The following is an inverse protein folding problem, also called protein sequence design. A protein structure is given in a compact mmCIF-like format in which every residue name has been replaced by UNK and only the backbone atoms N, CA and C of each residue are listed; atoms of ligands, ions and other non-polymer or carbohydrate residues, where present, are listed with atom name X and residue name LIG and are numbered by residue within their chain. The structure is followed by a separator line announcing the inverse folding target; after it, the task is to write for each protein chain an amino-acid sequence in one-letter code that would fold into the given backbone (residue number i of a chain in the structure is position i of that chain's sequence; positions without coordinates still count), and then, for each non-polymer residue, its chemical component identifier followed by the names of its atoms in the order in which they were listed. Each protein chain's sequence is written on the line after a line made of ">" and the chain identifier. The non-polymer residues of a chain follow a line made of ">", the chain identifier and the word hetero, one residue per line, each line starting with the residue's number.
data_IF_141340771605
#
_entry.id   IF_141340771605
#
_cell.length_a   1.000
_cell.length_b   1.000
_cell.length_c   1.000
_cell.angle_alpha   90.00
_cell.angle_beta   90.00
_cell.angle_gamma   90.00
#
_symmetry.space_group_name_H-M   'P 1'
#
loop_
_entity.id
_entity.type
_entity.pdbx_description
1 polymer ?
#
# COMPACT_ATOMS: atom_id res chain seq x y z
N UNK A 1 21.12 -39.77 -13.43
CA UNK A 1 20.04 -39.09 -14.63
C UNK A 1 21.39 -39.17 -15.90
N UNK A 2 21.33 -40.66 -16.61
CA UNK A 2 22.17 -39.69 -18.11
C UNK A 2 22.46 -38.00 -18.57
N UNK A 3 23.58 -38.09 -18.79
CA UNK A 3 23.73 -36.37 -18.92
C UNK A 3 22.77 -36.35 -20.23
N UNK A 4 21.72 -35.70 -20.16
CA UNK A 4 21.25 -34.95 -21.04
C UNK A 4 21.51 -34.44 -22.06
N UNK A 5 21.42 -34.02 -23.12
CA UNK A 5 21.90 -32.75 -24.17
C UNK A 5 21.29 -31.63 -23.84
N UNK A 6 21.48 -30.26 -24.34
CA UNK A 6 20.85 -29.16 -23.94
C UNK A 6 19.52 -28.99 -24.26
N UNK A 7 19.47 -29.77 -25.53
CA UNK A 7 18.38 -29.62 -26.07
C UNK A 7 16.94 -31.03 -25.61
N UNK A 8 17.73 -32.17 -25.61
CA UNK A 8 16.49 -32.85 -24.64
C UNK A 8 16.66 -32.41 -23.07
N UNK A 9 17.38 -31.45 -22.53
CA UNK A 9 17.09 -31.04 -21.39
C UNK A 9 15.86 -30.25 -21.31
N UNK A 10 15.94 -29.09 -22.22
CA UNK A 10 14.97 -27.94 -22.56
C UNK A 10 13.73 -29.00 -23.11
N UNK A 11 14.26 -29.56 -23.91
CA UNK A 11 12.62 -30.68 -24.49
C UNK A 11 12.04 -31.07 -23.03
N UNK A 12 12.81 -31.90 -22.21
CA UNK A 12 12.35 -32.44 -20.94
C UNK A 12 11.21 -31.53 -20.13
N UNK A 13 11.66 -30.29 -20.35
CA UNK A 13 11.11 -29.06 -19.07
C UNK A 13 10.01 -28.41 -19.59
N UNK A 14 9.78 -28.70 -21.40
CA UNK A 14 8.89 -28.14 -22.10
C UNK A 14 7.55 -29.10 -22.07
N UNK A 15 7.64 -30.32 -21.60
CA UNK A 15 6.96 -31.55 -21.80
C UNK A 15 5.73 -31.16 -20.60
N UNK A 16 4.71 -31.66 -21.14
CA UNK A 16 3.62 -31.34 -20.71
C UNK A 16 3.46 -32.15 -19.12
N UNK A 17 4.49 -32.90 -18.86
CA UNK A 17 4.49 -33.69 -17.56
C UNK A 17 4.85 -32.58 -16.36
N UNK A 18 5.37 -31.78 -16.31
CA UNK A 18 6.28 -30.89 -15.15
C UNK A 18 5.49 -29.65 -14.87
N UNK A 19 4.44 -29.38 -15.29
CA UNK A 19 3.78 -27.84 -14.94
C UNK A 19 3.44 -27.98 -13.52
N UNK A 20 4.00 -27.24 -12.70
CA UNK A 20 3.47 -27.19 -11.41
C UNK A 20 2.47 -25.91 -11.54
N UNK A 21 1.17 -26.86 -11.48
CA UNK A 21 0.08 -25.95 -10.97
C UNK A 21 -0.14 -25.61 -9.91
N UNK A 22 0.39 -24.07 -9.48
CA UNK A 22 0.81 -23.20 -8.17
C UNK A 22 -0.78 -23.92 -7.35
N UNK A 23 -0.21 -24.04 -5.76
CA UNK A 23 -1.38 -25.24 -5.74
C UNK A 23 -1.67 -26.08 -5.26
N UNK A 24 -0.52 -26.91 -6.21
CA UNK A 24 -0.18 -29.04 -5.67
C UNK A 24 1.20 -28.65 -5.29
N UNK A 25 1.24 -29.05 -4.01
CA UNK A 25 2.25 -29.55 -2.83
C UNK A 25 2.66 -30.98 -3.79
N UNK A 26 3.64 -30.76 -5.06
CA UNK A 26 3.97 -31.66 -5.73
C UNK A 26 5.42 -31.77 -4.93
N UNK A 27 5.72 -32.41 -4.32
CA UNK A 27 7.35 -32.37 -3.24
C UNK A 27 8.21 -32.73 -4.63
N UNK A 28 7.97 -34.05 -5.38
CA UNK A 28 8.72 -34.09 -5.97
C UNK A 28 9.05 -33.31 -7.39
N UNK A 29 8.02 -32.30 -8.04
CA UNK A 29 8.63 -31.64 -8.56
C UNK A 29 9.36 -30.23 -8.21
N UNK A 30 9.06 -30.06 -6.97
CA UNK A 30 9.59 -29.08 -6.32
C UNK A 30 10.55 -29.20 -6.30
N UNK A 31 11.50 -30.63 -5.86
CA UNK A 31 12.57 -31.38 -5.67
C UNK A 31 13.00 -31.22 -6.72
N UNK A 32 12.94 -31.79 -8.15
CA UNK A 32 13.15 -31.90 -9.14
C UNK A 32 13.65 -30.40 -9.63
N UNK A 33 12.64 -29.32 -10.02
CA UNK A 33 13.23 -27.72 -10.02
C UNK A 33 14.38 -27.63 -9.30
N UNK A 34 14.39 -27.28 -7.80
CA UNK A 34 15.53 -27.13 -6.92
C UNK A 34 16.85 -27.99 -7.50
N UNK A 35 16.89 -28.94 -8.21
CA UNK A 35 17.75 -29.96 -8.16
C UNK A 35 18.30 -29.08 -9.75
N UNK A 36 17.65 -28.69 -10.59
CA UNK A 36 18.18 -28.57 -12.07
C UNK A 36 17.84 -26.70 -12.68
N UNK A 37 17.38 -26.32 -11.48
CA UNK A 37 17.20 -24.78 -11.50
C UNK A 37 18.45 -23.59 -12.39
N UNK A 38 19.55 -24.43 -11.86
CA UNK A 38 20.96 -23.36 -11.89
C UNK A 38 21.16 -23.56 -13.63
N UNK A 39 20.58 -24.52 -14.19
CA UNK A 39 21.25 -25.25 -15.39
C UNK A 39 19.94 -24.65 -16.41
N UNK A 40 18.86 -24.83 -15.84
CA UNK A 40 17.62 -24.25 -16.23
C UNK A 40 17.59 -22.78 -17.08
N UNK A 41 18.04 -22.02 -15.82
CA UNK A 41 18.65 -20.92 -15.91
C UNK A 41 19.37 -20.24 -16.94
N UNK A 42 20.80 -21.14 -17.23
CA UNK A 42 21.28 -20.36 -17.62
C UNK A 42 21.47 -21.33 -19.15
N UNK A 43 20.46 -22.04 -19.81
CA UNK A 43 19.95 -22.26 -20.56
C UNK A 43 18.75 -21.30 -21.60
N UNK A 44 18.04 -21.12 -20.64
CA UNK A 44 17.11 -20.75 -21.03
C UNK A 44 17.23 -19.13 -22.02
N UNK A 45 18.36 -18.73 -20.94
CA UNK A 45 18.70 -17.38 -21.66
C UNK A 45 19.23 -17.14 -23.48
N UNK A 46 19.36 -18.49 -23.76
CA UNK A 46 20.14 -19.05 -25.17
C UNK A 46 19.24 -19.94 -25.67
N UNK A 47 18.23 -20.12 -25.04
CA UNK A 47 16.81 -20.78 -25.94
C UNK A 47 16.85 -20.75 -27.39
N UNK A 48 16.65 -19.84 -28.10
CA UNK A 48 16.35 -19.43 -29.07
C UNK A 48 17.47 -19.66 -30.03
N UNK A 49 18.87 -20.27 -29.89
CA UNK A 49 19.71 -20.61 -30.25
C UNK A 49 19.83 -22.22 -30.37
N UNK A 50 18.62 -22.94 -29.42
CA UNK A 50 18.37 -24.56 -29.27
C UNK A 50 17.05 -25.08 -29.66
N UNK A 51 16.14 -23.93 -29.22
CA UNK A 51 14.73 -24.80 -29.53
C UNK A 51 14.02 -24.15 -30.78
N UNK A 52 13.41 -24.55 -31.74
CA UNK A 52 12.59 -23.85 -32.52
C UNK A 52 11.68 -22.91 -31.98
N UNK A 53 10.61 -22.69 -32.85
CA UNK A 53 9.93 -21.39 -32.36
C UNK A 53 8.93 -21.93 -31.23
N UNK A 54 7.85 -23.44 -32.10
CA UNK A 54 7.16 -24.00 -31.24
C UNK A 54 7.47 -24.39 -30.08
N UNK A 55 8.78 -24.89 -29.58
CA UNK A 55 9.39 -25.20 -28.74
C UNK A 55 9.61 -24.04 -27.67
N UNK A 56 10.02 -22.77 -28.38
CA UNK A 56 10.41 -21.42 -27.56
C UNK A 56 9.12 -21.61 -26.92
N UNK A 57 8.03 -21.13 -27.51
CA UNK A 57 6.78 -20.81 -26.68
C UNK A 57 6.36 -21.59 -25.95
N UNK A 58 6.25 -22.64 -26.26
CA UNK A 58 5.97 -23.90 -25.11
C UNK A 58 7.44 -22.97 -23.74
N UNK A 59 8.00 -23.39 -23.66
CA UNK A 59 9.05 -22.98 -23.13
C UNK A 59 8.99 -21.70 -21.68
N UNK A 60 8.56 -20.69 -22.61
CA UNK A 60 7.88 -19.33 -22.47
C UNK A 60 7.17 -19.85 -21.48
N UNK A 61 5.84 -19.79 -21.97
CA UNK A 61 4.64 -20.65 -20.87
C UNK A 61 5.73 -21.21 -19.57
N UNK A 62 5.93 -21.90 -19.70
CA UNK A 62 6.81 -22.92 -18.48
C UNK A 62 7.52 -22.18 -17.84
N UNK A 63 8.13 -20.92 -18.27
CA UNK A 63 8.65 -19.85 -17.36
C UNK A 63 7.78 -18.98 -16.80
N UNK A 64 6.67 -18.96 -17.33
CA UNK A 64 5.37 -17.69 -16.60
C UNK A 64 4.87 -18.48 -15.54
N UNK A 65 4.74 -20.01 -15.59
CA UNK A 65 4.14 -20.77 -14.87
C UNK A 65 4.85 -20.56 -13.63
N UNK A 66 6.57 -21.21 -13.78
CA UNK A 66 7.85 -20.91 -12.50
C UNK A 66 7.75 -19.67 -12.53
N UNK A 67 6.69 -18.97 -12.60
CA UNK A 67 7.22 -17.55 -12.38
C UNK A 67 8.75 -17.07 -11.90
N UNK A 68 9.30 -17.40 -12.80
CA UNK A 68 10.68 -17.22 -13.42
C UNK A 68 11.05 -16.08 -14.51
N UNK A 69 11.83 -15.27 -13.56
CA UNK A 69 11.82 -13.91 -14.44
C UNK A 69 13.12 -14.44 -15.52
N UNK A 70 12.94 -13.69 -17.04
CA UNK A 70 13.46 -14.30 -18.42
C UNK A 70 14.06 -12.97 -18.87
N UNK A 71 15.40 -13.15 -19.61
CA UNK A 71 15.98 -11.81 -20.29
C UNK A 71 15.31 -11.93 -21.14
N UNK A 72 14.02 -11.16 -21.66
CA UNK A 72 13.72 -10.95 -22.99
C UNK A 72 14.88 -10.04 -24.25
N UNK A 73 14.77 -10.71 -25.46
CA UNK A 73 15.77 -10.31 -26.48
C UNK A 73 14.65 -9.49 -27.58
N UNK A 74 14.49 -8.16 -28.28
CA UNK A 74 13.50 -7.77 -29.25
C UNK A 74 13.44 -8.64 -29.94
N UNK A 75 14.07 -9.79 -30.49
CA UNK A 75 13.75 -10.66 -31.67
C UNK A 75 12.85 -11.57 -31.19
N UNK A 76 13.10 -12.17 -29.72
CA UNK A 76 12.11 -12.93 -28.94
C UNK A 76 10.80 -12.49 -28.44
N UNK A 77 11.05 -10.98 -28.34
CA UNK A 77 9.59 -10.49 -28.17
C UNK A 77 7.95 -11.11 -28.27
N UNK A 78 8.11 -11.37 -29.63
CA UNK A 78 6.77 -11.52 -30.37
C UNK A 78 6.26 -13.11 -29.63
N UNK A 79 7.17 -13.78 -29.60
CA UNK A 79 7.25 -14.87 -29.47
C UNK A 79 7.12 -14.92 -27.84
N UNK A 80 7.37 -14.32 -27.34
CA UNK A 80 7.43 -14.58 -25.56
C UNK A 80 5.71 -13.95 -25.17
N UNK A 81 5.01 -12.66 -26.01
CA UNK A 81 4.05 -12.61 -25.88
C UNK A 81 2.85 -13.73 -26.51
N UNK A 82 3.19 -14.29 -27.81
CA UNK A 82 2.37 -15.15 -28.01
C UNK A 82 2.46 -16.44 -26.93
N UNK A 83 3.50 -16.65 -26.23
CA UNK A 83 3.27 -17.62 -24.84
C UNK A 83 2.59 -17.05 -24.11
N UNK A 84 2.55 -15.81 -23.49
CA UNK A 84 2.23 -15.40 -22.33
C UNK A 84 0.70 -15.14 -22.81
N UNK A 85 -0.25 -15.14 -24.15
CA UNK A 85 -1.60 -15.05 -24.37
C UNK A 85 -2.09 -16.82 -24.21
N UNK A 86 -0.91 -17.93 -24.55
CA UNK A 86 -1.64 -19.11 -24.44
C UNK A 86 -1.76 -19.38 -22.47
N UNK A 87 -0.76 -19.04 -22.09
CA UNK A 87 -0.50 -19.00 -20.45
C UNK A 87 -1.84 -18.21 -20.08
N UNK A 88 -2.52 -17.24 -20.47
CA UNK A 88 -3.64 -16.53 -19.97
C UNK A 88 -4.55 -17.27 -20.41
N UNK A 89 -4.98 -17.38 -21.42
CA UNK A 89 -6.26 -18.54 -21.89
C UNK A 89 -6.62 -20.07 -21.16
N UNK A 90 -5.57 -20.60 -20.79
CA UNK A 90 -5.48 -21.49 -19.84
C UNK A 90 -5.49 -22.00 -18.35
N UNK A 91 -5.93 -20.68 -18.15
CA UNK A 91 -6.01 -20.11 -16.34
C UNK A 91 -7.31 -19.78 -15.82
N UNK A 92 -7.78 -20.92 -15.77
CA UNK A 92 -9.43 -20.86 -15.43
C UNK A 92 -9.07 -21.23 -13.71
N UNK A 93 -9.49 -19.69 -13.17
CA UNK A 93 -9.73 -19.82 -11.68
C UNK A 93 -8.57 -19.74 -10.49
N UNK A 94 -7.37 -20.17 -10.69
CA UNK A 94 -6.29 -20.41 -9.92
C UNK A 94 -4.84 -19.08 -9.81
N UNK A 95 -5.59 -17.85 -9.50
CA UNK A 95 -4.19 -16.81 -9.48
C UNK A 95 -4.73 -16.30 -7.80
N UNK A 96 -2.98 -16.64 -7.52
CA UNK A 96 -3.03 -15.78 -6.37
C UNK A 96 -2.75 -14.23 -6.89
N UNK A 97 -3.47 -13.42 -6.57
CA UNK A 97 -3.14 -11.48 -7.03
C UNK A 97 -1.55 -11.64 -7.45
N UNK A 98 -0.16 -12.00 -6.68
CA UNK A 98 0.89 -12.10 -6.45
C UNK A 98 1.45 -12.46 -7.72
N UNK A 99 1.07 -13.26 -8.26
CA UNK A 99 1.51 -14.09 -9.82
C UNK A 99 1.13 -13.59 -10.88
N UNK A 100 0.21 -12.78 -10.92
CA UNK A 100 -0.51 -11.88 -12.42
C UNK A 100 0.16 -10.25 -12.27
N UNK A 101 0.21 -9.89 -10.92
CA UNK A 101 1.03 -8.40 -11.37
C UNK A 101 2.16 -8.17 -12.02
N UNK A 102 2.66 -8.71 -11.62
CA UNK A 102 4.22 -7.87 -12.48
C UNK A 102 3.89 -8.20 -14.26
N UNK A 103 3.84 -9.73 -14.48
CA UNK A 103 3.22 -9.89 -15.95
C UNK A 103 2.00 -8.77 -16.63
N UNK A 104 0.83 -8.60 -15.48
CA UNK A 104 -0.18 -7.68 -16.51
C UNK A 104 0.58 -5.98 -16.34
N UNK A 105 1.64 -6.23 -15.66
CA UNK A 105 2.00 -4.46 -15.88
C UNK A 105 3.06 -4.51 -16.76
N UNK A 106 3.49 -5.82 -17.27
CA UNK A 106 4.73 -5.77 -18.01
C UNK A 106 4.41 -6.15 -19.64
N UNK A 107 3.34 -6.28 -19.67
CA UNK A 107 2.40 -7.53 -21.08
C UNK A 107 0.85 -7.50 -21.42
N UNK A 108 0.49 -6.89 -19.99
CA UNK A 108 -1.92 -6.68 -20.25
C UNK A 108 -2.03 -8.20 -20.34
N UNK A 109 -3.25 -8.51 -21.09
CA UNK A 109 -3.60 -9.87 -21.17
C UNK A 109 -4.59 -10.03 -22.76
N UNK A 110 -4.38 -10.83 -23.56
CA UNK A 110 -4.79 -10.95 -24.80
C UNK A 110 -6.09 -10.34 -25.21
N UNK A 111 -7.15 -10.75 -24.47
CA UNK A 111 -8.52 -11.15 -24.89
C UNK A 111 -9.14 -9.55 -24.11
N UNK A 112 -8.57 -8.99 -23.42
CA UNK A 112 -8.54 -8.06 -21.84
C UNK A 112 -7.47 -6.87 -22.55
N UNK A 113 -6.63 -6.97 -23.19
CA UNK A 113 -5.64 -6.34 -23.33
C UNK A 113 -5.62 -4.82 -23.60
N UNK A 114 -5.99 -4.13 -22.62
CA UNK A 114 -6.31 -2.09 -23.34
C UNK A 114 -4.64 -2.31 -24.53
N UNK A 115 -3.66 -2.67 -24.30
CA UNK A 115 -2.45 -2.57 -25.07
C UNK A 115 -2.72 -3.43 -26.09
N UNK A 116 -3.94 -4.10 -26.91
CA UNK A 116 -3.80 -5.20 -27.91
C UNK A 116 -3.14 -4.78 -28.98
N UNK A 117 -2.60 -3.56 -29.03
CA UNK A 117 -2.05 -3.27 -30.28
C UNK A 117 -0.23 -3.74 -30.22
N UNK A 118 0.51 -4.73 -29.51
CA UNK A 118 1.38 -5.32 -29.42
C UNK A 118 2.53 -4.17 -29.26
N UNK A 119 2.60 -3.65 -28.19
CA UNK A 119 3.83 -2.67 -27.67
C UNK A 119 5.20 -3.11 -28.52
N UNK A 120 6.00 -2.34 -28.87
CA UNK A 120 7.51 -2.48 -29.21
C UNK A 120 8.10 -3.57 -28.18
N UNK A 121 9.40 -3.72 -28.46
CA UNK A 121 10.17 -4.21 -27.33
C UNK A 121 10.58 -2.75 -26.22
N UNK A 122 11.14 -1.57 -26.97
CA UNK A 122 11.44 -0.65 -26.44
C UNK A 122 10.04 -0.30 -25.41
N UNK A 123 9.11 -0.20 -25.34
CA UNK A 123 8.03 0.35 -25.04
C UNK A 123 7.91 -0.54 -23.70
N UNK A 124 8.16 -2.11 -24.12
CA UNK A 124 8.41 -2.72 -22.62
C UNK A 124 9.47 -2.99 -21.71
N UNK A 125 10.42 -2.65 -22.46
CA UNK A 125 12.02 -1.84 -21.82
C UNK A 125 12.00 -1.11 -20.94
N UNK A 126 10.59 0.27 -21.39
CA UNK A 126 10.57 1.44 -20.79
C UNK A 126 9.74 1.05 -19.66
N UNK A 127 8.42 0.05 -19.79
CA UNK A 127 7.68 -0.48 -18.81
C UNK A 127 8.33 -0.72 -17.30
N UNK A 128 9.21 -2.14 -17.82
CA UNK A 128 10.21 -2.55 -17.36
C UNK A 128 10.85 -2.08 -16.20
N UNK A 129 11.69 -0.68 -16.28
CA UNK A 129 12.53 0.25 -16.11
C UNK A 129 11.09 0.86 -15.01
N UNK A 130 10.43 0.88 -15.42
CA UNK A 130 9.06 1.94 -14.64
C UNK A 130 8.76 1.12 -13.46
N UNK A 131 8.50 -0.36 -14.07
CA UNK A 131 7.91 -1.53 -12.83
C UNK A 131 9.12 -1.49 -11.46
N UNK A 132 10.08 -1.98 -11.91
CA UNK A 132 11.20 -1.88 -11.28
C UNK A 132 11.38 -1.00 -10.03
N UNK A 133 11.17 0.48 -10.52
CA UNK A 133 11.36 1.52 -9.54
C UNK A 133 10.13 1.12 -9.12
N UNK A 134 9.19 1.12 -9.59
CA UNK A 134 7.57 1.33 -8.61
C UNK A 134 7.69 0.09 -7.46
N UNK A 135 8.32 -0.86 -7.88
CA UNK A 135 8.51 -2.24 -6.94
C UNK A 135 9.16 -1.71 -5.86
N UNK A 136 10.28 -0.90 -5.93
CA UNK A 136 11.37 -0.39 -4.52
C UNK A 136 10.51 0.55 -3.81
N UNK A 137 9.74 0.86 -3.95
CA UNK A 137 8.23 1.83 -3.17
C UNK A 137 8.06 0.80 -2.06
N UNK A 138 8.53 1.01 -0.56
CA UNK A 138 8.33 0.02 0.86
C UNK A 138 7.04 1.08 1.22
N UNK A 139 6.66 2.50 0.69
CA UNK A 139 5.79 3.11 1.64
C UNK A 139 4.94 4.16 0.85
N UNK A 140 3.92 4.85 1.71
CA UNK A 140 3.35 6.42 1.07
C UNK A 140 3.80 7.27 1.19
N UNK A 141 4.99 7.42 2.09
CA UNK A 141 5.71 8.52 2.20
C UNK A 141 7.17 8.32 0.94
N UNK A 142 7.30 7.17 0.80
CA UNK A 142 8.81 6.51 -0.42
C UNK A 142 7.81 7.69 -1.78
N UNK A 143 6.56 7.75 -1.83
CA UNK A 143 6.01 8.23 -3.40
C UNK A 143 5.77 9.62 -3.12
N UNK A 144 5.24 10.01 -1.92
CA UNK A 144 5.39 11.47 -1.42
C UNK A 144 6.99 12.31 -1.37
N UNK A 145 7.92 11.25 -1.40
CA UNK A 145 9.18 12.23 -1.36
C UNK A 145 9.63 11.97 -3.15
N UNK A 146 8.87 11.22 -3.86
CA UNK A 146 9.26 11.33 -4.53
C UNK A 146 8.45 11.47 -6.34
N UNK A 147 7.66 12.49 -5.56
CA UNK A 147 7.06 13.42 -6.56
C UNK A 147 6.82 13.81 -8.13
N UNK A 148 8.18 14.31 -8.14
CA UNK A 148 8.99 14.28 -9.08
C UNK A 148 9.51 13.33 -10.63
N UNK A 149 9.49 11.92 -9.64
CA UNK A 149 9.34 10.93 -10.45
C UNK A 149 8.37 10.43 -11.03
N UNK A 150 7.24 10.56 -10.40
CA UNK A 150 6.12 10.23 -11.01
C UNK A 150 5.65 11.18 -12.24
N UNK A 151 6.10 12.67 -12.26
CA UNK A 151 6.03 13.96 -13.01
C UNK A 151 6.30 13.33 -13.72
N UNK A 152 7.62 13.39 -14.26
CA UNK A 152 8.74 12.87 -14.91
C UNK A 152 7.64 11.56 -16.08
N UNK A 153 7.01 10.68 -15.78
CA UNK A 153 7.09 9.18 -15.89
C UNK A 153 5.37 9.60 -16.34
N UNK A 154 4.54 10.66 -16.43
CA UNK A 154 3.15 10.86 -16.77
C UNK A 154 2.85 10.55 -18.01
N UNK A 155 3.61 10.58 -19.09
CA UNK A 155 3.11 9.62 -20.42
C UNK A 155 3.01 7.83 -20.66
N UNK A 156 3.26 7.32 -19.16
CA UNK A 156 2.64 6.31 -18.86
C UNK A 156 1.22 6.50 -18.19
N UNK A 157 0.60 7.40 -18.13
CA UNK A 157 -0.80 7.75 -17.51
C UNK A 157 -1.89 7.25 -18.24
N UNK A 158 -2.59 6.92 -19.60
CA UNK A 158 -2.71 6.45 -20.28
C UNK A 158 -2.92 4.63 -20.30
N UNK A 159 -1.74 3.98 -20.41
CA UNK A 159 -1.16 2.73 -19.67
C UNK A 159 -2.06 2.71 -18.53
N UNK A 160 -1.75 3.61 -16.96
CA UNK A 160 -2.38 3.42 -15.87
C UNK A 160 -3.52 3.13 -15.97
N UNK A 161 -4.12 4.08 -16.22
CA UNK A 161 -5.89 4.36 -16.39
C UNK A 161 -6.29 3.14 -16.88
N UNK A 162 -5.74 2.50 -17.91
CA UNK A 162 -6.31 1.03 -18.48
C UNK A 162 -6.31 0.50 -17.90
N UNK A 163 -5.03 0.32 -17.03
CA UNK A 163 -4.99 -1.36 -15.62
C UNK A 163 -5.65 -0.50 -14.82
N UNK A 164 -5.67 0.29 -14.21
CA UNK A 164 -6.68 0.21 -12.97
C UNK A 164 -7.78 -0.09 -13.42
N UNK A 165 -8.87 0.52 -14.64
CA UNK A 165 -9.84 0.12 -14.86
C UNK A 165 -10.37 -1.58 -15.29
N UNK A 166 -9.18 -2.54 -15.97
CA UNK A 166 -9.18 -3.72 -15.61
C UNK A 166 -9.15 -4.54 -14.88
N UNK A 167 -8.07 -4.06 -13.89
CA UNK A 167 -8.25 -4.50 -12.63
C UNK A 167 -9.78 -4.45 -11.57
N UNK A 168 -9.92 -2.98 -11.32
CA UNK A 168 -11.84 -2.95 -11.26
C UNK A 168 -12.61 -4.09 -11.16
N UNK A 169 -12.81 -5.11 -12.47
CA UNK A 169 -13.07 -5.88 -13.13
C UNK A 169 -13.09 -6.93 -12.40
N UNK A 170 -12.30 -7.13 -11.63
CA UNK A 170 -12.29 -8.47 -10.74
C UNK A 170 -11.59 -8.60 -9.55
N UNK A 171 -12.65 -8.89 -8.46
CA UNK A 171 -12.41 -9.06 -7.06
C UNK A 171 -11.53 -9.49 -6.44
N UNK A 172 -10.59 -10.54 -7.18
CA UNK A 172 -9.33 -11.06 -6.39
C UNK A 172 -7.84 -9.57 -6.38
N UNK A 173 -8.42 -8.70 -7.58
CA UNK A 173 -7.36 -7.26 -7.42
C UNK A 173 -7.93 -6.57 -6.04
N UNK A 174 -9.25 -6.78 -5.83
CA UNK A 174 -9.85 -5.84 -4.54
C UNK A 174 -9.53 -6.29 -3.25
N UNK A 175 -9.06 -7.65 -2.98
CA UNK A 175 -8.97 -8.28 -2.03
C UNK A 175 -7.71 -7.61 -0.63
N UNK A 176 -6.61 -7.26 -1.87
CA UNK A 176 -5.61 -7.14 -1.20
C UNK A 176 -4.62 -5.44 -1.23
N UNK A 177 -5.56 -4.85 -1.22
CA UNK A 177 -5.25 -3.53 -1.58
C UNK A 177 -4.74 -2.31 -0.03
N UNK A 178 -4.40 -3.15 0.90
CA UNK A 178 -4.00 -2.84 1.94
C UNK A 178 -2.50 -3.11 2.14
N UNK A 179 -1.92 -3.90 1.68
CA UNK A 179 -0.48 -4.50 1.58
C UNK A 179 0.24 -3.70 0.19
N UNK A 180 1.13 -4.72 -0.20
CA UNK A 180 2.22 -4.32 -0.97
C UNK A 180 1.98 -3.52 -2.23
N UNK A 181 0.46 -4.42 -2.96
CA UNK A 181 -0.58 -4.30 -4.24
C UNK A 181 -0.68 -3.43 -3.86
N UNK A 182 -1.48 -2.52 -2.94
CA UNK A 182 -1.56 -1.46 -2.44
C UNK A 182 -1.39 -0.22 -3.07
N UNK A 183 0.50 -0.33 -2.72
CA UNK A 183 1.07 0.65 -3.19
C UNK A 183 1.79 1.00 -4.75
N UNK A 184 1.49 0.02 -5.50
CA UNK A 184 1.08 -0.24 -7.35
C UNK A 184 0.85 0.23 -7.79
N UNK A 185 -0.67 -0.10 -7.47
CA UNK A 185 -2.24 0.43 -7.75
C UNK A 185 -1.95 1.90 -7.37
N UNK A 186 -1.35 2.29 -6.17
CA UNK A 186 -1.34 4.10 -5.93
C UNK A 186 -0.89 4.83 -6.86
N UNK A 187 0.70 4.00 -7.34
CA UNK A 187 1.72 4.35 -7.86
C UNK A 187 0.87 4.69 -9.48
N UNK A 188 0.28 3.83 -10.10
CA UNK A 188 -0.81 3.72 -11.17
C UNK A 188 -1.23 5.19 -11.73
N UNK A 189 -2.15 5.06 -10.30
CA UNK A 189 -3.18 6.65 -9.65
C UNK A 189 -2.00 7.59 -10.04
N UNK A 190 -0.96 7.55 -9.30
CA UNK A 190 0.06 9.09 -9.14
C UNK A 190 0.22 9.52 -10.74
N UNK A 191 0.60 8.90 -11.76
CA UNK A 191 0.85 8.81 -13.16
C UNK A 191 -0.38 9.44 -13.50
N UNK A 192 -1.65 8.30 -13.51
CA UNK A 192 -2.81 9.51 -13.86
C UNK A 192 -2.86 10.87 -13.33
N UNK A 193 -2.83 11.24 -12.05
CA UNK A 193 -2.76 12.48 -11.52
C UNK A 193 -1.98 13.55 -11.56
N UNK A 194 -0.49 13.06 -12.43
CA UNK A 194 0.29 14.11 -13.18
C UNK A 194 -0.18 14.38 -14.50
N UNK A 195 -0.95 13.35 -14.98
CA UNK A 195 -1.00 13.42 -16.89
C UNK A 195 -2.17 14.49 -16.77
N UNK A 196 -2.03 15.65 -17.70
CA UNK A 196 -3.30 17.08 -17.40
C UNK A 196 -4.50 15.96 -18.69
N UNK A 197 -4.07 15.14 -19.33
CA UNK A 197 -5.27 14.84 -20.36
C UNK A 197 -6.40 13.78 -19.58
N UNK A 198 -5.83 13.06 -18.30
CA UNK A 198 -6.05 11.97 -17.94
C UNK A 198 -6.55 12.62 -16.59
N UNK A 199 -6.27 13.27 -15.34
CA UNK A 199 -6.49 13.91 -14.48
C UNK A 199 -8.12 13.86 -13.88
N UNK A 200 -8.58 14.27 -14.73
CA UNK A 200 -10.00 14.88 -14.72
C UNK A 200 -10.87 13.41 -14.86
N UNK A 201 -10.36 12.93 -15.94
CA UNK A 201 -11.44 10.99 -16.13
C UNK A 201 -10.82 10.29 -15.11
N UNK A 202 -9.71 10.36 -14.03
CA UNK A 202 -8.97 9.48 -12.97
C UNK A 202 -10.15 9.70 -12.06
N UNK A 203 -9.80 11.29 -11.99
CA UNK A 203 -10.64 11.84 -10.58
C UNK A 203 -12.31 11.39 -10.42
N UNK A 204 -12.81 11.88 -11.83
CA UNK A 204 -14.55 11.40 -11.70
C UNK A 204 -14.52 10.49 -11.14
N UNK A 205 -13.81 9.31 -11.84
CA UNK A 205 -14.33 8.09 -12.29
C UNK A 205 -13.74 7.50 -11.15
N UNK A 206 -12.85 8.14 -10.05
CA UNK A 206 -12.17 7.38 -8.37
C UNK A 206 -13.75 7.72 -7.77
N UNK A 207 -14.05 9.09 -7.70
CA UNK A 207 -15.06 9.93 -6.73
C UNK A 207 -16.19 9.20 -7.16
N UNK A 208 -16.75 8.48 -8.23
CA UNK A 208 -18.18 7.67 -8.37
C UNK A 208 -17.75 6.07 -7.78
N UNK A 209 -16.55 5.79 -7.85
CA UNK A 209 -16.46 4.19 -7.33
C UNK A 209 -16.82 3.74 -8.46
N UNK A 210 -16.10 3.67 -9.76
CA UNK A 210 -15.73 3.02 -10.88
C UNK A 210 -14.61 2.14 -10.97
N UNK A 211 -13.96 2.61 -9.53
CA UNK A 211 -12.30 1.87 -9.51
C UNK A 211 -12.73 0.98 -8.54
N UNK A 212 -13.31 -0.59 -8.52
CA UNK A 212 -13.79 -1.12 -7.56
C UNK A 212 -12.44 -1.43 -6.77
N UNK A 213 -11.03 -1.56 -7.62
CA UNK A 213 -9.72 -1.57 -7.35
C UNK A 213 -8.92 -0.91 -5.95
N UNK A 214 -10.08 0.37 -5.89
CA UNK A 214 -9.61 1.35 -4.99
C UNK A 214 -10.49 0.93 -3.30
N UNK A 215 -9.89 0.30 -2.85
CA UNK A 215 -10.19 0.15 -1.33
C UNK A 215 -10.80 1.22 -0.54
N UNK A 216 -11.78 0.85 0.38
CA UNK A 216 -11.87 2.70 1.07
C UNK A 216 -10.78 3.25 1.84
N UNK A 217 -9.64 2.93 1.50
CA UNK A 217 -8.49 3.91 2.52
C UNK A 217 -7.44 4.67 1.31
N UNK A 218 -7.80 3.85 0.39
CA UNK A 218 -7.47 4.73 -1.44
C UNK A 218 -7.75 6.10 -1.15
N UNK A 219 -9.04 6.44 -0.66
CA UNK A 219 -9.41 7.85 -0.75
C UNK A 219 -8.54 8.99 -0.37
N UNK A 220 -8.30 8.58 1.53
CA UNK A 220 -7.62 9.59 1.84
C UNK A 220 -5.95 10.00 1.60
N UNK A 221 -5.57 8.42 0.87
CA UNK A 221 -4.06 8.79 0.20
C UNK A 221 -4.20 9.20 -0.80
N UNK A 222 -5.17 9.10 -1.64
CA UNK A 222 -5.38 10.02 -3.18
C UNK A 222 -5.54 11.85 -2.75
N UNK A 223 -6.13 12.02 -1.61
CA UNK A 223 -6.09 13.49 -0.77
C UNK A 223 -5.26 13.55 -0.84
N UNK A 224 -4.18 12.39 0.17
CA UNK A 224 -3.04 12.94 0.26
C UNK A 224 -2.07 13.41 -0.95
N UNK A 225 -1.80 12.39 -1.63
CA UNK A 225 -1.86 12.79 -2.79
C UNK A 225 -1.72 14.39 -3.79
N UNK A 226 -2.98 14.58 -3.93
CA UNK A 226 -3.39 15.72 -4.50
C UNK A 226 -3.26 17.05 -3.81
N UNK A 227 -3.24 16.99 -2.46
CA UNK A 227 -2.64 17.99 -1.27
C UNK A 227 -1.12 18.35 -1.08
N UNK A 228 -0.36 17.06 -1.58
CA UNK A 228 1.04 17.38 -2.02
C UNK A 228 1.63 17.74 -2.79
N UNK A 229 0.53 17.27 -4.28
CA UNK A 229 1.20 18.10 -5.47
C UNK A 229 0.41 19.88 -5.22
N UNK A 230 -0.49 19.79 -4.88
CA UNK A 230 -0.66 21.52 -4.74
C UNK A 230 0.05 21.87 -3.80
N UNK A 231 0.42 21.82 -2.86
CA UNK A 231 1.69 22.27 -1.94
C UNK A 231 3.22 22.37 -2.48
N UNK A 232 3.32 21.15 -3.34
CA UNK A 232 4.66 21.10 -4.14
C UNK A 232 4.68 22.02 -5.34
N UNK A 233 3.98 21.95 -6.51
CA UNK A 233 3.50 22.20 -7.62
C UNK A 233 2.67 23.53 -7.93
N UNK A 234 1.77 24.35 -6.78
CA UNK A 234 1.18 25.00 -6.92
C UNK A 234 -0.13 24.58 -7.41
N UNK A 235 -1.06 25.59 -8.09
CA UNK A 235 -2.85 25.42 -8.02
C UNK A 235 -2.73 24.91 -9.85
N UNK A 236 -1.65 25.23 -10.52
CA UNK A 236 -1.84 24.97 -12.27
C UNK A 236 -1.20 23.71 -12.42
N UNK A 237 -0.85 22.62 -11.19
CA UNK A 237 -0.32 21.24 -11.57
C UNK A 237 -1.87 20.44 -11.95
N UNK A 238 -2.92 21.14 -12.11
CA UNK A 238 -4.18 20.43 -12.07
C UNK A 238 -5.09 21.29 -13.49
N UNK A 239 -5.49 20.72 -14.26
CA UNK A 239 -6.41 21.40 -15.07
C UNK A 239 -7.52 21.91 -14.43
N UNK A 240 -8.45 23.01 -15.25
CA UNK A 240 -9.67 23.62 -14.95
C UNK A 240 -10.73 22.46 -15.27
N UNK A 241 -10.28 21.42 -15.50
CA UNK A 241 -11.56 20.44 -15.64
C UNK A 241 -11.14 19.56 -14.41
N UNK A 242 -10.22 19.20 -14.15
CA UNK A 242 -9.77 18.23 -12.68
C UNK A 242 -10.06 19.27 -11.57
N UNK A 243 -9.93 20.04 -11.41
CA UNK A 243 -9.62 20.61 -10.34
C UNK A 243 -11.01 20.81 -9.57
N UNK A 244 -11.70 20.73 -9.90
CA UNK A 244 -13.59 20.89 -9.24
C UNK A 244 -13.17 19.30 -8.25
N UNK A 245 -12.99 18.43 -9.14
CA UNK A 245 -12.21 17.08 -8.34
C UNK A 245 -11.67 16.87 -7.51
N UNK A 246 -10.75 17.25 -7.85
CA UNK A 246 -9.78 17.67 -6.79
C UNK A 246 -10.34 18.44 -5.03
N UNK A 247 -10.76 19.32 -5.55
CA UNK A 247 -11.63 20.10 -4.27
C UNK A 247 -13.00 19.40 -3.37
N UNK A 248 -13.50 19.05 -4.43
CA UNK A 248 -14.13 17.41 -3.42
C UNK A 248 -13.70 15.99 -3.25
N UNK A 249 -12.91 16.16 -3.51
CA UNK A 249 -11.75 14.99 -2.69
C UNK A 249 -11.32 15.65 -1.35
N UNK A 250 -11.00 16.70 -1.74
CA UNK A 250 -10.31 16.69 -0.14
C UNK A 250 -11.28 17.74 1.02
N UNK A 251 -12.47 18.30 0.52
CA UNK A 251 -13.47 18.45 1.20
C UNK A 251 -14.21 17.35 1.63
N UNK A 252 -14.52 16.33 0.71
CA UNK A 252 -14.75 15.00 1.22
C UNK A 252 -14.05 14.62 2.86
N UNK A 253 -12.92 14.58 2.29
CA UNK A 253 -12.03 14.34 3.48
C UNK A 253 -11.96 15.10 4.92
N UNK A 254 -12.06 16.66 4.10
CA UNK A 254 -11.98 17.35 5.43
C UNK A 254 -13.41 17.07 6.29
N UNK A 255 -14.50 16.91 5.42
CA UNK A 255 -16.03 16.71 6.31
C UNK A 255 -15.62 15.14 7.82
N UNK A 256 -14.34 14.15 6.86
CA UNK A 256 -13.80 13.16 7.94
C UNK A 256 -13.41 13.46 9.29
N UNK A 257 -12.35 14.81 8.37
CA UNK A 257 -11.43 15.08 9.67
C UNK A 257 -11.75 16.00 10.67
N UNK A 258 -12.87 17.04 10.55
CA UNK A 258 -13.63 17.89 11.40
C UNK A 258 -14.85 16.86 12.23
N UNK A 259 -15.32 15.81 11.32
CA UNK A 259 -15.93 14.67 12.54
C UNK A 259 -15.65 13.85 13.34
N UNK A 260 -14.04 13.65 13.12
CA UNK A 260 -13.05 13.05 14.24
C UNK A 260 -13.16 13.64 15.43
N UNK A 261 -12.67 12.55 16.66
CA UNK A 261 -12.88 12.73 17.60
C UNK A 261 -12.16 13.72 18.35
N UNK A 262 -10.81 13.63 17.34
CA UNK A 262 -9.58 14.47 17.62
C UNK A 262 -9.69 15.57 16.95
N UNK A 263 -10.93 16.05 16.15
CA UNK A 263 -10.49 17.70 15.53
C UNK A 263 -11.90 18.33 16.79
N UNK A 264 -12.80 17.33 17.14
CA UNK A 264 -13.57 17.56 18.37
C UNK A 264 -12.67 18.09 19.36
N UNK A 265 -11.95 16.93 20.10
CA UNK A 265 -11.11 17.49 20.96
C UNK A 265 -10.25 18.77 20.83
N UNK A 266 -9.68 18.68 20.13
CA UNK A 266 -8.51 20.11 20.12
C UNK A 266 -9.72 21.65 19.62
N UNK A 267 -11.14 21.26 19.22
CA UNK A 267 -11.60 22.45 19.10
C UNK A 267 -12.36 22.75 20.46
N UNK A 268 -12.80 22.27 21.29
CA UNK A 268 -13.35 21.99 22.32
C UNK A 268 -12.57 22.99 23.67
N UNK A 269 -10.84 22.19 23.13
CA UNK A 269 -9.67 22.86 23.90
C UNK A 269 -9.36 24.14 23.88
N UNK A 270 -9.86 24.85 22.15
CA UNK A 270 -9.60 25.57 21.70
C UNK A 270 -7.73 25.55 21.43
N UNK A 271 -7.25 24.90 20.93
CA UNK A 271 -6.08 24.94 20.25
C UNK A 271 -5.66 25.34 19.01
N UNK A 272 -4.69 25.97 18.96
CA UNK A 272 -4.42 26.58 17.84
C UNK A 272 -3.84 25.45 16.79
N UNK A 273 -4.24 24.92 16.61
CA UNK A 273 -4.04 23.57 15.64
C UNK A 273 -4.67 23.45 14.08
N UNK A 274 -4.00 23.29 13.07
CA UNK A 274 -4.59 23.39 11.87
C UNK A 274 -5.56 22.64 11.33
N UNK A 275 -6.49 22.35 10.01
CA UNK A 275 -7.25 21.58 9.71
C UNK A 275 -6.31 19.90 9.85
N UNK A 276 -4.97 19.98 9.34
CA UNK A 276 -4.56 18.85 8.44
C UNK A 276 -2.88 19.07 9.31
N UNK A 277 -2.50 17.97 9.13
CA UNK A 277 -1.37 17.83 8.83
C UNK A 277 -0.44 18.59 10.51
N UNK A 278 -0.80 17.97 11.27
CA UNK A 278 -0.94 17.97 12.71
C UNK A 278 -0.92 16.48 13.59
N UNK A 279 -0.39 16.43 14.80
CA UNK A 279 0.23 15.48 15.60
C UNK A 279 0.06 15.86 17.00
N UNK A 280 -0.64 15.82 18.21
CA UNK A 280 -0.15 15.75 19.52
C UNK A 280 0.28 14.84 20.33
N UNK A 281 1.35 14.25 21.12
CA UNK A 281 1.69 13.23 22.26
C UNK A 281 1.66 14.25 23.89
N UNK A 282 1.05 13.23 24.23
CA UNK A 282 0.71 13.38 25.61
C UNK A 282 1.98 12.31 26.38
N UNK A 283 2.34 12.29 26.95
CA UNK A 283 3.06 11.09 27.98
C UNK A 283 3.51 11.44 29.41
N UNK A 284 3.46 10.52 30.15
CA UNK A 284 3.75 10.45 31.50
C UNK A 284 3.74 9.49 32.19
N UNK A 285 4.93 10.18 32.90
CA UNK A 285 5.31 8.37 33.68
C UNK A 285 4.97 8.23 34.49
N UNK A 286 4.87 6.75 35.43
CA UNK A 286 4.39 6.42 36.64
C UNK A 286 5.74 6.42 38.12
N UNK A 287 5.25 6.74 38.77
CA UNK A 287 6.32 7.04 39.97
C UNK A 287 6.84 5.67 40.66
N UNK A 288 6.03 4.52 40.48
CA UNK A 288 6.84 3.21 41.39
C UNK A 288 6.91 1.96 40.35
N UNK A 289 5.80 2.42 39.11
CA UNK A 289 6.38 1.10 38.52
C UNK A 289 6.59 1.06 37.49
N UNK A 290 8.27 2.11 37.08
CA UNK A 290 9.04 2.60 35.92
C UNK A 290 8.50 2.27 34.72
N UNK A 291 7.81 3.17 34.71
CA UNK A 291 6.56 2.61 33.36
C UNK A 291 6.07 4.11 32.58
N UNK A 292 4.98 4.14 31.65
CA UNK A 292 4.65 5.21 31.28
C UNK A 292 3.28 4.80 30.60
N UNK A 293 2.30 5.59 30.58
CA UNK A 293 1.55 6.49 29.54
C UNK A 293 1.64 7.44 28.47
N UNK A 294 1.34 6.75 27.74
CA UNK A 294 1.24 7.21 26.36
C UNK A 294 -0.22 7.82 25.65
N UNK A 295 -0.81 9.19 25.03
CA UNK A 295 -1.37 9.06 24.11
C UNK A 295 -1.07 9.63 23.18
N UNK A 296 -1.09 9.45 21.67
CA UNK A 296 -0.85 10.10 20.28
C UNK A 296 -2.80 10.77 19.81
N UNK A 297 -2.81 11.33 18.93
CA UNK A 297 -3.46 12.29 18.54
C UNK A 297 -3.03 12.91 17.60
N UNK A 298 -4.11 12.64 16.09
CA UNK A 298 -3.84 13.29 15.02
C UNK A 298 -4.64 13.70 14.45
N UNK A 299 -4.34 14.47 13.23
CA UNK A 299 -5.65 14.75 11.77
C UNK A 299 -6.00 13.78 11.11
N UNK A 300 -5.92 12.49 11.35
CA UNK A 300 -5.82 11.42 10.59
C UNK A 300 -7.27 10.70 10.85
N UNK A 301 -8.03 11.05 10.16
CA UNK A 301 -9.48 10.22 10.44
C UNK A 301 -9.56 8.79 10.22
N UNK A 302 -8.38 8.11 9.58
CA UNK A 302 -8.30 6.68 9.85
C UNK A 302 -7.23 5.91 10.79
N UNK A 303 -6.30 7.55 11.48
CA UNK A 303 -5.79 6.27 12.72
C UNK A 303 -6.09 7.39 13.96
N UNK A 304 -6.96 8.94 13.87
CA UNK A 304 -7.42 9.78 15.03
C UNK A 304 -6.10 9.44 16.67
N UNK A 305 -6.09 8.45 17.13
CA UNK A 305 -5.70 7.94 18.40
C UNK A 305 -5.31 7.03 18.32
N UNK A 306 -4.40 6.56 19.02
CA UNK A 306 -3.67 5.84 19.97
C UNK A 306 -3.61 5.70 21.38
N UNK A 307 -3.86 4.82 21.97
CA UNK A 307 -3.28 4.83 23.78
C UNK A 307 -2.32 3.42 24.31
N UNK A 308 -1.56 3.86 24.81
CA UNK A 308 -0.97 2.84 25.31
C UNK A 308 -0.09 3.01 26.92
N UNK A 309 -0.01 2.28 27.46
CA UNK A 309 -0.20 2.26 28.99
C UNK A 309 1.65 0.71 29.12
N UNK A 310 2.51 0.69 29.73
CA UNK A 310 3.35 0.39 29.98
C UNK A 310 4.16 0.04 31.05
N UNK A 311 4.45 -0.75 31.71
CA UNK A 311 4.75 -1.24 33.23
C UNK A 311 5.91 -1.74 32.80
N UNK A 312 6.66 -1.66 33.47
CA UNK A 312 8.09 -2.26 33.01
C UNK A 312 8.31 -3.74 34.21
N UNK A 313 7.90 -3.47 35.74
CA UNK A 313 8.19 -4.73 36.55
C UNK A 313 7.94 -5.98 36.09
N UNK A 314 6.79 -5.82 35.50
CA UNK A 314 5.60 -6.99 35.01
C UNK A 314 6.15 -7.23 33.58
N UNK A 315 6.68 -6.21 32.72
CA UNK A 315 6.68 -6.34 31.38
C UNK A 315 5.35 -6.40 30.47
N UNK A 316 4.43 -5.86 31.24
CA UNK A 316 3.08 -5.84 30.66
C UNK A 316 2.91 -4.79 30.35
N UNK A 317 1.72 -4.91 28.81
CA UNK A 317 1.16 -3.52 28.50
C UNK A 317 -0.10 -3.51 27.83
N UNK A 318 -0.54 -2.38 27.86
CA UNK A 318 -2.21 -2.05 27.41
C UNK A 318 -1.71 -1.33 26.10
N UNK A 319 -2.25 -1.72 25.14
CA UNK A 319 -2.23 -0.89 23.60
C UNK A 319 -3.57 -0.91 23.03
N UNK A 320 -4.06 0.35 22.87
CA UNK A 320 -5.18 0.23 21.90
C UNK A 320 -5.37 1.44 20.64
N UNK A 321 -5.88 1.16 19.58
CA UNK A 321 -5.84 2.34 18.47
C UNK A 321 -7.36 2.43 17.80
N UNK A 322 -7.49 3.33 17.23
CA UNK A 322 -9.28 3.98 16.81
C UNK A 322 -9.46 2.96 15.82
N UNK A 323 -8.43 2.29 15.14
CA UNK A 323 -8.77 1.91 13.58
C UNK A 323 -8.51 0.34 13.63
N UNK A 324 -7.93 -0.16 14.38
CA UNK A 324 -6.97 -1.45 14.30
C UNK A 324 -7.28 -2.13 15.52
N UNK A 325 -7.43 -3.61 14.96
CA UNK A 325 -7.48 -4.82 15.88
C UNK A 325 -6.62 -5.09 16.51
N UNK A 326 -5.44 -4.38 16.31
CA UNK A 326 -4.04 -4.28 17.36
C UNK A 326 -5.01 -3.55 18.66
N UNK A 327 -5.25 -4.34 19.80
CA UNK A 327 -5.88 -4.23 20.78
C UNK A 327 -4.80 -4.78 21.84
N UNK A 328 -4.42 -4.66 22.43
CA UNK A 328 -3.39 -5.45 23.66
C UNK A 328 -4.14 -5.08 25.15
N UNK A 329 -4.17 -5.66 26.13
CA UNK A 329 -4.82 -5.40 27.43
C UNK A 329 -4.03 -6.75 28.32
N UNK A 330 -3.18 -6.83 28.58
CA UNK A 330 -2.43 -7.67 29.80
C UNK A 330 -2.54 -6.91 31.04
N UNK A 331 -2.73 -6.06 30.94
CA UNK A 331 -2.90 -5.24 32.60
C UNK A 331 -4.66 -5.24 32.53
N UNK A 332 -5.66 -6.16 32.09
CA UNK A 332 -6.92 -6.25 32.22
C UNK A 332 -7.96 -4.72 32.83
N UNK A 333 -7.60 -4.00 31.76
CA UNK A 333 -7.91 -2.83 31.83
C UNK A 333 -9.85 -2.29 31.30
N UNK A 334 -10.24 -1.88 31.65
CA UNK A 334 -11.25 -1.05 30.87
C UNK A 334 -10.66 -0.21 29.66
N UNK A 335 -11.50 -0.31 28.44
CA UNK A 335 -11.25 -0.16 27.21
C UNK A 335 -11.35 1.28 27.19
N UNK A 336 -9.92 2.12 26.66
CA UNK A 336 -9.99 3.33 26.14
C UNK A 336 -11.27 3.74 25.58
N UNK A 337 -11.60 3.32 24.23
CA UNK A 337 -12.77 3.50 23.34
C UNK A 337 -14.41 3.91 24.01
N UNK A 338 -14.83 3.27 25.33
CA UNK A 338 -15.52 3.50 25.92
C UNK A 338 -15.58 4.64 26.21
N UNK A 339 -14.30 5.51 26.69
CA UNK A 339 -14.22 7.19 26.93
C UNK A 339 -14.04 8.32 25.96
N UNK A 340 -13.52 7.41 24.55
CA UNK A 340 -12.62 8.03 23.25
C UNK A 340 -12.22 9.38 24.22
N UNK A 341 -11.20 9.98 23.24
CA UNK A 341 -9.99 11.03 23.38
C UNK A 341 -10.85 11.92 24.41
N UNK A 342 -11.73 12.72 24.81
CA UNK A 342 -12.11 13.24 25.60
C UNK A 342 -12.17 12.80 26.95
N UNK A 343 -12.34 11.58 27.22
CA UNK A 343 -12.68 10.67 28.64
C UNK A 343 -11.27 10.35 29.04
N UNK A 344 -10.27 10.60 28.12
CA UNK A 344 -8.58 10.19 28.46
C UNK A 344 -8.08 11.26 30.10
N UNK A 345 -8.35 11.85 30.80
CA UNK A 345 -8.67 12.36 31.93
C UNK A 345 -9.04 11.82 32.71
N UNK A 346 -10.73 10.90 32.55
CA UNK A 346 -11.14 9.95 33.63
C UNK A 346 -10.96 8.64 33.33
N UNK A 347 -10.46 8.48 32.41
CA UNK A 347 -9.94 6.98 32.01
C UNK A 347 -8.52 7.19 33.23
N UNK A 348 -7.37 7.87 32.77
CA UNK A 348 -6.38 7.83 33.86
C UNK A 348 -6.92 7.83 35.53
N UNK A 349 -7.70 8.44 35.69
CA UNK A 349 -8.63 8.61 37.07
C UNK A 349 -9.01 7.52 37.31
N UNK A 350 -9.81 6.16 36.55
CA UNK A 350 -9.59 5.18 37.31
C UNK A 350 -8.44 4.06 37.09
N UNK A 351 -7.70 4.23 36.70
CA UNK A 351 -6.60 3.92 36.45
C UNK A 351 -5.73 4.35 37.63
N UNK A 352 -5.59 5.11 38.15
CA UNK A 352 -5.40 5.82 39.51
C UNK A 352 -4.99 4.75 40.86
N UNK A 353 -5.81 3.64 40.72
CA UNK A 353 -6.38 2.81 42.38
C UNK A 353 -4.67 1.87 42.28
N UNK A 354 -4.47 1.49 40.92
CA UNK A 354 -3.56 0.35 40.79
C UNK A 354 -2.24 1.55 40.14
N UNK A 355 -2.50 2.27 39.69
CA UNK A 355 -0.97 3.05 39.02
C UNK A 355 -0.65 4.13 39.01
N UNK A 356 0.19 4.97 39.92
CA UNK A 356 0.12 6.54 40.54
C UNK A 356 1.16 7.15 39.55
N UNK A 357 0.79 8.15 38.51
CA UNK A 357 1.19 9.15 37.67
C UNK A 357 2.25 10.14 38.27
N UNK A 358 3.02 10.11 37.63
CA UNK A 358 3.92 11.32 37.54
C UNK A 358 3.81 13.01 37.08
N UNK A 359 2.88 13.56 37.72
CA UNK A 359 2.36 14.70 37.10
C UNK A 359 3.45 15.80 36.53
N UNK A 360 4.55 15.76 37.48
CA UNK A 360 5.64 16.51 37.33
C UNK A 360 6.26 16.21 35.48
N UNK A 361 6.10 15.02 35.47
CA UNK A 361 7.13 14.53 34.39
C UNK A 361 6.34 14.64 32.82
N UNK A 362 5.16 15.40 32.85
CA UNK A 362 4.44 15.15 31.79
C UNK A 362 5.21 15.78 30.82
N UNK A 363 5.56 15.31 29.44
CA UNK A 363 5.54 15.91 28.18
C UNK A 363 4.78 15.75 26.92
N UNK A 364 4.70 16.86 26.40
CA UNK A 364 3.53 17.42 25.42
C UNK A 364 4.30 17.95 24.29
N UNK A 365 3.90 17.22 22.99
CA UNK A 365 4.60 17.16 21.99
C UNK A 365 3.49 17.15 20.80
N UNK A 366 4.31 18.42 20.12
CA UNK A 366 3.27 18.86 18.78
C UNK A 366 2.54 20.12 19.09
N UNK A 367 2.65 20.52 20.25
CA UNK A 367 1.90 21.79 20.52
C UNK A 367 3.09 23.01 20.72
N UNK A 368 2.84 24.18 19.25
CA UNK A 368 3.93 25.20 19.22
C UNK A 368 3.97 26.27 20.24
N UNK A 369 2.40 26.37 21.06
CA UNK A 369 2.40 27.45 22.04
C UNK A 369 2.11 27.51 23.36
N UNK A 370 3.01 28.01 24.29
CA UNK A 370 3.19 27.64 25.54
C UNK A 370 1.56 27.76 25.87
N UNK A 371 0.60 29.02 25.38
CA UNK A 371 -0.73 29.00 25.94
C UNK A 371 -1.78 27.75 25.42
N UNK A 372 -1.49 26.68 24.67
CA UNK A 372 -1.97 25.57 23.98
C UNK A 372 -1.71 24.09 25.14
N UNK A 373 -0.08 24.37 25.31
CA UNK A 373 -0.23 23.62 26.46
C UNK A 373 -0.49 23.82 27.56
N UNK A 374 -0.94 24.92 28.26
CA UNK A 374 -1.22 25.34 29.57
C UNK A 374 -2.93 24.40 29.40
N UNK A 375 -3.70 24.99 28.17
CA UNK A 375 -5.02 24.31 28.44
C UNK A 375 -5.37 22.93 28.54
N UNK A 376 -4.26 21.97 27.46
CA UNK A 376 -4.06 21.01 27.38
C UNK A 376 -3.99 20.45 29.12
N UNK A 377 -2.67 20.93 29.72
CA UNK A 377 -2.39 20.46 30.84
C UNK A 377 -3.43 20.55 32.03
N UNK A 378 -4.47 21.62 31.39
CA UNK A 378 -5.90 21.79 32.77
C UNK A 378 -7.01 20.97 32.71
N UNK A 379 -6.92 20.85 31.37
CA UNK A 379 -7.60 19.82 30.91
C UNK A 379 -7.46 18.06 31.48
N UNK A 380 -6.35 17.70 31.23
CA UNK A 380 -5.25 16.85 31.50
C UNK A 380 -5.48 16.23 33.28
N UNK A 381 -5.68 17.77 34.16
CA UNK A 381 -5.51 17.25 35.52
C UNK A 381 -6.90 17.39 35.71
N UNK A 382 -8.04 18.49 35.24
CA UNK A 382 -9.01 18.67 35.84
C UNK A 382 -9.99 17.61 36.59
N UNK A 383 -9.67 16.30 36.28
CA UNK A 383 -10.61 14.97 37.21
C UNK A 383 -9.84 14.96 38.42
N UNK A 384 -8.53 15.76 38.79
CA UNK A 384 -7.72 15.52 39.80
C UNK A 384 -8.05 16.91 40.99
N UNK A 385 -8.23 17.70 40.21
CA UNK A 385 -8.20 19.01 41.08
C UNK A 385 -9.27 19.31 42.55
N UNK A 386 -10.41 18.25 42.62
CA UNK A 386 -11.08 18.13 43.45
C UNK A 386 -10.53 16.93 44.67
N UNK A 387 -9.34 16.49 45.24
CA UNK A 387 -8.98 15.42 45.95
C UNK A 387 -8.15 15.97 47.21
N UNK A 388 -7.82 16.99 46.75
CA UNK A 388 -6.80 17.60 48.61
C UNK A 388 -7.71 17.59 49.20
#
# INVERSE_FOLDING_TARGET
>A
MQQLSDLQFLQYFISDALYPRCNQDDQPLKDFYSQHWQRFAELSVKADKILNQEELIQLYSVVLHLKCSIKLKAQNYSIFIEAYRQYLSDFGSVLNVYDVREPLFLYGFDQFNPLAQGHSFEQYEKLRKLYTRIESYTSIRGHLKKMDFFKQQQGFAEYALQCLEHMSQYDFYCEDNQLVLGLKIRAMALLALFNPQYQAIFLEKFLHGDYAVFGPDNFRILCLYCEKMLQQYGDDIFTADAFPYVQQLIELENVKRRASETFIWKTKLGLDLPLKDWGVSIWIDLKHNHGYVFLELQDDSAFNWHVKLFVSPLNQSYSQHHFSDSYQNELEMPAFSEYGVFGFPEWLKTLKQDYQFDWESVKISGLKKRADKQKLMQWLVSPFQHEN
#
